data_IF_425451345448
#
_entry.id   IF_425451345448
#
_cell.length_a   1.000
_cell.length_b   1.000
_cell.length_c   1.000
_cell.angle_alpha   90.00
_cell.angle_beta   90.00
_cell.angle_gamma   90.00
#
_symmetry.space_group_name_H-M   'P 1'
#
loop_
_entity.id
_entity.type
_entity.pdbx_description
1 polymer ?
2 non-polymer ?
3 water ?
#
# COMPACT_ATOMS: atom_id res chain seq x y z
N UNK A 18 -26.65 -12.11 -3.14
CA UNK A 18 -25.22 -12.32 -3.51
C UNK A 18 -24.49 -12.73 -2.25
N UNK A 19 -23.60 -13.71 -2.33
CA UNK A 19 -22.81 -14.09 -1.13
C UNK A 19 -21.67 -13.11 -0.92
N UNK A 20 -21.12 -13.06 0.29
CA UNK A 20 -20.07 -12.08 0.57
C UNK A 20 -18.81 -12.37 -0.24
N UNK A 21 -18.19 -11.32 -0.74
CA UNK A 21 -16.93 -11.43 -1.46
C UNK A 21 -15.77 -10.78 -0.73
N UNK A 22 -16.00 -9.62 -0.13
CA UNK A 22 -14.98 -8.89 0.60
C UNK A 22 -15.44 -8.65 2.02
N UNK A 23 -14.50 -8.76 2.96
CA UNK A 23 -14.68 -8.43 4.37
C UNK A 23 -13.58 -7.45 4.74
N UNK A 24 -13.98 -6.19 4.93
CA UNK A 24 -13.08 -5.13 5.35
C UNK A 24 -12.92 -5.26 6.88
N UNK A 25 -11.69 -5.47 7.31
CA UNK A 25 -11.41 -5.85 8.71
C UNK A 25 -10.26 -5.04 9.32
N UNK A 26 -10.18 -5.02 10.65
CA UNK A 26 -9.09 -4.33 11.35
C UNK A 26 -8.52 -5.29 12.36
N UNK A 27 -7.19 -5.32 12.48
CA UNK A 27 -6.54 -6.17 13.45
C UNK A 27 -5.71 -5.25 14.33
N UNK A 28 -5.84 -5.46 15.64
CA UNK A 28 -5.10 -4.68 16.62
C UNK A 28 -3.91 -5.53 17.02
N UNK A 29 -2.69 -5.05 16.73
CA UNK A 29 -1.51 -5.83 17.05
C UNK A 29 -1.11 -5.82 18.52
N UNK A 30 -1.67 -4.92 19.31
CA UNK A 30 -1.38 -4.88 20.74
C UNK A 30 -2.23 -5.91 21.53
N UNK A 31 -3.52 -5.94 21.26
CA UNK A 31 -4.47 -6.81 21.96
C UNK A 31 -4.69 -8.11 21.18
N UNK A 32 -4.24 -8.13 19.93
CA UNK A 32 -4.37 -9.26 19.01
C UNK A 32 -5.85 -9.62 18.76
N UNK A 33 -6.70 -8.59 18.71
CA UNK A 33 -8.13 -8.75 18.42
C UNK A 33 -8.41 -8.20 17.02
N UNK A 34 -9.33 -8.86 16.31
CA UNK A 34 -9.83 -8.37 15.02
C UNK A 34 -11.27 -7.89 15.08
N UNK A 35 -11.67 -7.07 14.12
CA UNK A 35 -13.06 -6.67 13.99
C UNK A 35 -13.45 -6.57 12.50
N UNK A 36 -14.72 -6.83 12.20
CA UNK A 36 -15.25 -6.70 10.84
C UNK A 36 -15.93 -5.33 10.73
N UNK A 37 -15.42 -4.50 9.84
CA UNK A 37 -16.01 -3.20 9.57
C UNK A 37 -17.19 -3.31 8.62
N UNK A 38 -17.03 -4.09 7.55
CA UNK A 38 -18.07 -4.18 6.51
C UNK A 38 -17.80 -5.37 5.60
N UNK A 39 -18.86 -6.12 5.28
CA UNK A 39 -18.77 -7.19 4.28
C UNK A 39 -19.64 -6.84 3.11
N UNK A 40 -19.22 -7.27 1.92
CA UNK A 40 -19.96 -6.94 0.69
C UNK A 40 -19.78 -8.04 -0.36
N UNK A 41 -20.80 -8.26 -1.21
CA UNK A 41 -20.61 -9.12 -2.38
C UNK A 41 -19.77 -8.48 -3.50
N UNK A 42 -19.46 -7.19 -3.35
CA UNK A 42 -18.58 -6.50 -4.29
C UNK A 42 -17.11 -6.79 -3.97
N UNK A 43 -16.23 -6.39 -4.89
CA UNK A 43 -14.79 -6.54 -4.69
C UNK A 43 -14.21 -5.19 -4.25
N UNK A 44 -13.84 -5.10 -2.98
CA UNK A 44 -13.28 -3.87 -2.43
C UNK A 44 -11.85 -4.20 -2.05
N UNK A 45 -10.96 -3.21 -2.19
CA UNK A 45 -9.52 -3.48 -2.12
C UNK A 45 -8.72 -2.44 -1.36
N UNK A 46 -7.64 -2.90 -0.73
CA UNK A 46 -6.50 -1.99 -0.40
C UNK A 46 -6.82 -0.76 0.46
N UNK A 47 -7.23 -1.01 1.71
CA UNK A 47 -7.63 0.12 2.57
C UNK A 47 -6.43 0.98 3.03
N UNK A 48 -6.62 2.31 2.98
CA UNK A 48 -5.85 3.27 3.78
C UNK A 48 -6.68 3.67 5.00
N UNK A 49 -6.01 4.21 6.02
CA UNK A 49 -6.70 4.66 7.22
C UNK A 49 -6.42 6.13 7.36
N UNK A 50 -7.48 6.91 7.48
CA UNK A 50 -7.36 8.36 7.55
C UNK A 50 -6.52 8.82 8.75
N UNK A 51 -5.73 9.89 8.57
CA UNK A 51 -4.87 10.35 9.66
C UNK A 51 -5.61 10.84 10.88
N UNK A 52 -6.88 11.24 10.73
CA UNK A 52 -7.69 11.57 11.90
C UNK A 52 -8.37 10.33 12.52
N UNK A 53 -8.13 9.16 11.95
CA UNK A 53 -8.60 7.92 12.55
C UNK A 53 -10.02 7.52 12.20
N UNK A 54 -10.73 8.40 11.51
CA UNK A 54 -12.16 8.29 11.36
C UNK A 54 -12.72 7.47 10.19
N UNK A 55 -11.92 7.26 9.16
CA UNK A 55 -12.42 6.48 8.03
C UNK A 55 -11.35 5.67 7.32
N UNK A 56 -11.81 4.67 6.57
CA UNK A 56 -10.95 3.93 5.66
C UNK A 56 -11.20 4.38 4.22
N UNK A 57 -10.13 4.40 3.44
CA UNK A 57 -10.20 4.70 2.01
C UNK A 57 -9.90 3.43 1.20
N UNK A 58 -10.90 2.99 0.44
CA UNK A 58 -10.82 1.74 -0.34
C UNK A 58 -11.06 2.02 -1.83
N UNK A 59 -10.57 1.14 -2.70
CA UNK A 59 -11.05 1.19 -4.07
C UNK A 59 -11.90 -0.02 -4.43
N UNK A 60 -12.78 0.20 -5.40
CA UNK A 60 -13.58 -0.87 -5.96
C UNK A 60 -13.97 -0.51 -7.39
N UNK A 61 -13.59 -1.40 -8.31
CA UNK A 61 -13.96 -1.30 -9.73
C UNK A 61 -13.59 0.07 -10.32
N UNK A 62 -12.41 0.55 -9.96
CA UNK A 62 -11.86 1.80 -10.50
C UNK A 62 -12.23 3.08 -9.79
N UNK A 63 -13.09 2.99 -8.78
CA UNK A 63 -13.55 4.15 -8.02
C UNK A 63 -13.06 4.12 -6.59
N UNK A 64 -12.98 5.29 -5.97
CA UNK A 64 -12.54 5.36 -4.57
C UNK A 64 -13.73 5.60 -3.63
N UNK A 65 -13.68 4.98 -2.45
CA UNK A 65 -14.74 5.12 -1.45
C UNK A 65 -14.23 5.35 -0.03
N UNK A 66 -14.92 6.22 0.72
CA UNK A 66 -14.68 6.35 2.16
C UNK A 66 -15.67 5.48 2.94
N UNK A 67 -15.17 4.72 3.92
CA UNK A 67 -16.01 3.95 4.83
C UNK A 67 -15.76 4.41 6.26
N UNK A 68 -16.76 5.07 6.85
CA UNK A 68 -16.63 5.61 8.20
C UNK A 68 -16.51 4.50 9.25
N UNK A 69 -15.60 4.71 10.19
CA UNK A 69 -15.37 3.74 11.28
C UNK A 69 -16.31 3.90 12.48
N UNK A 70 -17.04 5.00 12.52
CA UNK A 70 -18.14 5.19 13.49
C UNK A 70 -19.40 5.51 12.70
N UNK A 71 -20.54 5.05 13.19
CA UNK A 71 -21.77 5.24 12.45
C UNK A 71 -21.76 4.41 11.18
N UNK A 72 -22.34 4.98 10.11
CA UNK A 72 -22.57 4.28 8.85
C UNK A 72 -21.29 3.93 8.11
N UNK A 73 -20.96 2.62 8.04
CA UNK A 73 -19.75 2.21 7.29
C UNK A 73 -19.98 2.06 5.79
N UNK A 74 -21.22 2.28 5.33
CA UNK A 74 -21.53 2.19 3.90
C UNK A 74 -20.56 3.03 3.08
N UNK A 75 -20.00 2.44 2.01
CA UNK A 75 -19.03 3.17 1.19
C UNK A 75 -19.61 4.43 0.60
N UNK A 76 -18.88 5.52 0.74
CA UNK A 76 -19.26 6.81 0.19
C UNK A 76 -18.28 7.12 -0.96
N UNK A 77 -18.80 7.29 -2.18
CA UNK A 77 -17.95 7.47 -3.35
C UNK A 77 -17.23 8.82 -3.31
N UNK A 78 -15.92 8.78 -3.57
CA UNK A 78 -15.07 9.97 -3.68
C UNK A 78 -15.11 10.50 -5.12
N UNK A 79 -15.36 11.80 -5.26
CA UNK A 79 -15.23 12.49 -6.55
C UNK A 79 -13.74 12.54 -6.92
N UNK A 80 -13.33 11.68 -7.86
CA UNK A 80 -11.96 11.64 -8.39
C UNK A 80 -11.96 12.27 -9.81
N UNK A 81 -13.01 13.02 -10.14
CA UNK A 81 -13.19 13.56 -11.50
C UNK A 81 -13.02 12.50 -12.58
N UNK A 82 -12.17 12.79 -13.57
CA UNK A 82 -12.05 11.93 -14.75
C UNK A 82 -11.45 10.59 -14.37
N UNK A 83 -10.90 10.51 -13.17
CA UNK A 83 -10.06 9.34 -12.80
C UNK A 83 -10.93 8.19 -12.31
N UNK A 84 -11.55 7.47 -13.24
CA UNK A 84 -12.54 6.47 -12.87
C UNK A 84 -12.02 5.06 -13.13
N UNK A 85 -10.72 4.95 -13.39
CA UNK A 85 -10.10 3.65 -13.49
C UNK A 85 -8.88 3.68 -12.56
N UNK A 86 -9.15 3.90 -11.28
CA UNK A 86 -8.15 3.85 -10.21
C UNK A 86 -7.80 2.40 -9.85
N UNK A 87 -6.53 2.16 -9.53
CA UNK A 87 -6.15 0.83 -9.15
C UNK A 87 -5.94 0.78 -7.63
N UNK A 88 -5.29 -0.26 -7.13
CA UNK A 88 -5.17 -0.51 -5.68
C UNK A 88 -4.10 0.29 -4.94
N UNK A 89 -3.47 1.23 -5.63
CA UNK A 89 -2.26 1.92 -5.13
C UNK A 89 -2.62 3.37 -4.94
N UNK A 90 -2.87 3.76 -3.69
CA UNK A 90 -3.43 5.08 -3.39
C UNK A 90 -3.12 5.39 -1.93
N UNK A 91 -3.29 6.61 -1.50
CA UNK A 91 -2.94 6.90 -0.12
C UNK A 91 -3.41 8.27 0.26
N UNK A 92 -3.18 8.62 1.52
CA UNK A 92 -3.69 9.87 2.11
C UNK A 92 -2.50 10.60 2.73
N UNK A 93 -2.42 11.90 2.52
CA UNK A 93 -1.29 12.69 2.99
C UNK A 93 -1.36 12.77 4.51
N UNK A 94 -0.20 12.98 5.17
CA UNK A 94 -0.17 12.94 6.64
C UNK A 94 -1.11 13.98 7.25
N UNK A 95 -1.27 15.11 6.59
CA UNK A 95 -2.15 16.14 7.13
C UNK A 95 -3.61 15.88 6.77
N UNK A 96 -3.85 14.82 6.00
CA UNK A 96 -5.20 14.43 5.63
C UNK A 96 -5.90 15.21 4.54
N UNK A 97 -5.24 16.26 3.99
CA UNK A 97 -5.87 17.12 2.99
C UNK A 97 -5.80 16.63 1.54
N UNK A 98 -4.96 15.63 1.26
CA UNK A 98 -4.79 15.15 -0.12
C UNK A 98 -4.86 13.66 -0.22
N UNK A 99 -5.38 13.20 -1.37
CA UNK A 99 -5.30 11.81 -1.79
C UNK A 99 -4.33 11.68 -2.95
N UNK A 100 -3.64 10.55 -2.99
CA UNK A 100 -2.86 10.20 -4.15
C UNK A 100 -3.48 8.95 -4.74
N UNK A 101 -3.67 8.95 -6.06
CA UNK A 101 -4.30 7.80 -6.76
C UNK A 101 -3.45 7.41 -7.95
N UNK A 102 -3.66 6.20 -8.46
CA UNK A 102 -2.96 5.73 -9.61
C UNK A 102 -4.06 5.32 -10.61
N UNK A 103 -4.17 6.04 -11.71
CA UNK A 103 -5.31 5.89 -12.62
C UNK A 103 -4.89 5.72 -14.09
N UNK A 104 -5.71 5.05 -14.88
CA UNK A 104 -5.34 4.81 -16.28
C UNK A 104 -6.28 5.37 -17.35
N UNK A 105 -7.16 6.30 -16.98
CA UNK A 105 -8.03 6.94 -17.99
C UNK A 105 -7.23 7.68 -19.07
N UNK A 106 -6.29 8.52 -18.64
CA UNK A 106 -5.61 9.44 -19.55
C UNK A 106 -4.66 8.80 -20.56
N UNK A 107 -3.93 7.77 -20.13
CA UNK A 107 -2.86 7.21 -20.95
C UNK A 107 -2.93 5.71 -21.15
N UNK A 108 -3.96 5.06 -20.58
CA UNK A 108 -4.17 3.63 -20.80
C UNK A 108 -3.26 2.80 -19.94
N UNK A 109 -2.50 3.47 -19.09
CA UNK A 109 -1.62 2.80 -18.12
C UNK A 109 -1.47 3.65 -16.88
N UNK A 110 -1.07 3.01 -15.78
CA UNK A 110 -1.12 3.69 -14.48
C UNK A 110 -0.29 4.97 -14.44
N UNK A 111 -0.94 6.07 -14.04
CA UNK A 111 -0.30 7.36 -13.81
C UNK A 111 -0.75 7.89 -12.44
N UNK A 112 0.18 8.53 -11.74
CA UNK A 112 -0.06 8.97 -10.37
C UNK A 112 -0.64 10.40 -10.40
N UNK A 113 -1.67 10.63 -9.58
CA UNK A 113 -2.25 11.99 -9.45
C UNK A 113 -2.43 12.30 -7.96
N UNK A 114 -2.52 13.58 -7.63
CA UNK A 114 -2.96 14.03 -6.30
C UNK A 114 -4.27 14.75 -6.50
N UNK A 115 -5.14 14.71 -5.50
CA UNK A 115 -6.39 15.48 -5.51
C UNK A 115 -6.79 15.86 -4.08
N UNK A 116 -7.71 16.83 -3.92
CA UNK A 116 -8.13 17.10 -2.53
C UNK A 116 -8.81 15.89 -1.87
N UNK A 117 -8.63 15.70 -0.57
CA UNK A 117 -9.24 14.55 0.10
C UNK A 117 -10.78 14.64 0.19
N UNK A 118 -11.26 15.84 -0.07
CA UNK A 118 -12.67 16.12 -0.12
C UNK A 118 -13.21 16.03 -1.55
N UNK A 119 -12.39 15.49 -2.45
CA UNK A 119 -12.77 15.28 -3.84
C UNK A 119 -12.45 16.43 -4.76
N UNK A 120 -12.29 16.13 -6.05
CA UNK A 120 -12.04 17.13 -7.07
C UNK A 120 -11.19 16.61 -8.22
N UNK A 121 -10.47 17.52 -8.87
CA UNK A 121 -9.76 17.30 -10.14
C UNK A 121 -8.36 16.80 -9.90
N UNK A 122 -8.05 15.59 -10.38
CA UNK A 122 -6.69 15.09 -10.19
C UNK A 122 -5.60 15.89 -10.87
N UNK A 123 -4.49 16.08 -10.17
CA UNK A 123 -3.32 16.76 -10.71
C UNK A 123 -2.25 15.72 -11.05
N UNK A 124 -1.85 15.62 -12.33
CA UNK A 124 -0.86 14.60 -12.77
C UNK A 124 0.51 14.86 -12.16
N UNK A 125 1.08 13.80 -11.58
CA UNK A 125 2.39 13.87 -10.98
C UNK A 125 3.45 13.25 -11.88
N UNK A 126 3.15 12.09 -12.47
CA UNK A 126 4.16 11.36 -13.19
C UNK A 126 4.00 11.37 -14.72
N UNK A 127 5.01 11.89 -15.41
CA UNK A 127 5.01 11.93 -16.86
C UNK A 127 5.58 10.65 -17.45
N UNK A 128 6.25 9.84 -16.63
CA UNK A 128 6.90 8.59 -17.08
C UNK A 128 6.11 7.41 -16.53
N UNK A 129 5.64 6.55 -17.43
CA UNK A 129 4.62 5.55 -17.11
C UNK A 129 5.05 4.14 -17.48
N UNK A 130 4.43 3.12 -16.85
CA UNK A 130 3.47 3.30 -15.77
C UNK A 130 4.15 3.52 -14.40
N UNK A 131 3.45 4.24 -13.53
CA UNK A 131 3.90 4.48 -12.15
C UNK A 131 2.78 4.18 -11.14
N UNK A 132 3.14 3.48 -10.05
CA UNK A 132 2.17 2.97 -9.07
C UNK A 132 2.43 3.58 -7.69
N UNK A 133 1.52 4.46 -7.23
CA UNK A 133 1.72 5.16 -5.95
C UNK A 133 1.73 4.21 -4.73
N UNK A 134 2.69 4.39 -3.83
CA UNK A 134 2.87 3.42 -2.73
C UNK A 134 3.17 3.96 -1.31
N UNK A 135 3.60 5.20 -1.16
CA UNK A 135 3.81 5.77 0.21
C UNK A 135 4.04 7.27 0.21
N UNK A 136 3.54 7.96 1.25
CA UNK A 136 3.77 9.39 1.43
C UNK A 136 4.87 9.61 2.48
N UNK A 137 5.80 10.53 2.20
CA UNK A 137 6.88 10.81 3.16
C UNK A 137 6.27 11.37 4.45
N UNK A 138 6.84 10.99 5.62
CA UNK A 138 6.35 11.51 6.89
C UNK A 138 6.16 13.03 6.91
N UNK A 139 7.06 13.78 6.29
CA UNK A 139 6.92 15.25 6.27
C UNK A 139 5.93 15.77 5.22
N UNK A 140 5.30 14.84 4.50
CA UNK A 140 4.29 15.17 3.47
C UNK A 140 4.80 15.76 2.15
N UNK A 141 6.11 16.03 2.06
CA UNK A 141 6.65 16.76 0.91
C UNK A 141 6.97 15.87 -0.29
N UNK A 142 7.07 14.56 -0.06
CA UNK A 142 7.50 13.66 -1.12
C UNK A 142 6.64 12.39 -1.09
N UNK A 143 6.65 11.64 -2.18
CA UNK A 143 6.04 10.31 -2.16
C UNK A 143 6.90 9.31 -2.91
N UNK A 144 6.65 8.04 -2.65
CA UNK A 144 7.44 7.00 -3.27
C UNK A 144 6.54 6.09 -4.09
N UNK A 145 7.09 5.39 -5.08
CA UNK A 145 6.28 4.62 -6.01
C UNK A 145 7.06 3.59 -6.79
N UNK A 146 6.33 2.67 -7.42
CA UNK A 146 6.99 1.69 -8.31
C UNK A 146 6.82 2.30 -9.69
N UNK A 147 7.95 2.43 -10.42
CA UNK A 147 7.91 2.86 -11.79
C UNK A 147 8.42 1.76 -12.67
N UNK A 148 7.69 1.45 -13.76
CA UNK A 148 8.20 0.46 -14.71
C UNK A 148 8.70 1.21 -15.93
N UNK A 149 9.96 0.98 -16.29
CA UNK A 149 10.59 1.65 -17.41
C UNK A 149 11.25 0.61 -18.29
N UNK A 150 10.68 0.41 -19.47
CA UNK A 150 11.09 -0.68 -20.37
C UNK A 150 11.26 -2.00 -19.60
N UNK A 151 10.24 -2.36 -18.80
CA UNK A 151 10.21 -3.62 -18.08
C UNK A 151 11.25 -3.74 -16.97
N UNK A 152 11.77 -2.59 -16.54
CA UNK A 152 12.61 -2.51 -15.34
C UNK A 152 11.74 -1.87 -14.24
N UNK A 153 11.57 -2.62 -13.14
CA UNK A 153 10.69 -2.27 -12.04
C UNK A 153 11.53 -1.63 -10.94
N UNK A 154 11.40 -0.32 -10.73
CA UNK A 154 12.22 0.33 -9.72
C UNK A 154 11.45 1.17 -8.73
N UNK A 155 12.13 1.46 -7.62
CA UNK A 155 11.60 2.37 -6.62
C UNK A 155 12.02 3.76 -6.97
N UNK A 156 11.05 4.67 -6.98
CA UNK A 156 11.29 6.08 -7.28
C UNK A 156 10.72 6.90 -6.14
N UNK A 157 11.17 8.14 -6.03
CA UNK A 157 10.47 9.09 -5.19
C UNK A 157 10.32 10.40 -5.95
N UNK A 158 9.34 11.20 -5.56
CA UNK A 158 9.16 12.49 -6.22
C UNK A 158 8.94 13.52 -5.15
N UNK A 159 9.54 14.69 -5.37
CA UNK A 159 9.25 15.88 -4.60
C UNK A 159 8.02 16.54 -5.21
N UNK A 160 6.97 16.67 -4.41
CA UNK A 160 5.68 17.17 -4.89
C UNK A 160 5.73 18.60 -5.46
N UNK A 161 6.45 19.50 -4.78
CA UNK A 161 6.56 20.88 -5.20
C UNK A 161 7.38 21.10 -6.48
N UNK A 162 8.40 20.28 -6.71
CA UNK A 162 9.29 20.44 -7.87
C UNK A 162 8.93 19.52 -9.05
N UNK A 163 8.30 18.41 -8.76
CA UNK A 163 7.99 17.43 -9.79
C UNK A 163 9.18 16.54 -10.17
N UNK A 164 10.30 16.69 -9.48
CA UNK A 164 11.51 15.96 -9.83
C UNK A 164 11.48 14.51 -9.40
N UNK A 165 11.75 13.61 -10.35
CA UNK A 165 11.73 12.18 -10.12
C UNK A 165 13.14 11.68 -9.77
N UNK A 166 13.23 10.86 -8.72
CA UNK A 166 14.50 10.32 -8.25
C UNK A 166 14.42 8.81 -8.24
N UNK A 167 15.37 8.17 -8.90
CA UNK A 167 15.42 6.72 -9.00
C UNK A 167 16.24 6.15 -7.83
N UNK A 168 15.63 5.27 -7.02
CA UNK A 168 16.28 4.77 -5.80
C UNK A 168 16.84 3.38 -5.91
N UNK A 169 16.30 2.59 -6.83
CA UNK A 169 16.89 1.31 -7.16
C UNK A 169 17.19 1.32 -8.65
N UNK A 170 18.08 0.45 -9.08
CA UNK A 170 18.60 0.50 -10.41
C UNK A 170 18.60 -0.88 -11.07
N UNK A 171 17.43 -1.52 -11.07
CA UNK A 171 17.20 -2.75 -11.82
C UNK A 171 17.80 -4.01 -11.23
N UNK A 172 18.16 -3.95 -9.95
CA UNK A 172 18.58 -5.13 -9.21
C UNK A 172 17.30 -5.91 -8.90
N UNK A 173 16.98 -6.89 -9.73
CA UNK A 173 15.70 -7.60 -9.62
C UNK A 173 14.56 -6.69 -9.99
N UNK A 174 13.32 -7.17 -9.82
CA UNK A 174 12.15 -6.27 -9.89
C UNK A 174 11.90 -5.72 -8.49
N UNK A 175 11.57 -4.45 -8.39
CA UNK A 175 11.43 -3.82 -7.09
C UNK A 175 10.09 -3.13 -7.05
N UNK A 176 9.33 -3.38 -5.99
CA UNK A 176 7.95 -2.97 -5.95
C UNK A 176 7.52 -2.59 -4.53
N UNK A 177 6.33 -2.00 -4.42
CA UNK A 177 5.70 -1.73 -3.12
C UNK A 177 6.50 -0.97 -2.06
N UNK A 178 6.97 0.26 -2.40
CA UNK A 178 7.71 1.09 -1.45
C UNK A 178 6.84 1.81 -0.42
N UNK A 179 7.29 1.87 0.82
CA UNK A 179 6.56 2.63 1.84
C UNK A 179 7.59 3.14 2.86
N UNK A 180 7.44 4.36 3.36
CA UNK A 180 8.43 4.95 4.25
C UNK A 180 8.39 4.41 5.68
N UNK A 181 9.55 4.35 6.32
CA UNK A 181 9.59 4.25 7.78
C UNK A 181 9.14 5.61 8.35
N UNK A 182 8.53 5.62 9.57
CA UNK A 182 8.02 6.89 10.12
C UNK A 182 9.12 7.91 10.49
N UNK A 183 10.37 7.46 10.67
CA UNK A 183 11.46 8.42 10.92
C UNK A 183 11.94 9.05 9.63
N UNK A 184 11.45 8.54 8.51
CA UNK A 184 11.72 9.10 7.20
C UNK A 184 13.11 8.84 6.67
N UNK A 185 13.83 7.91 7.30
CA UNK A 185 15.18 7.58 6.88
C UNK A 185 15.21 6.45 5.83
N UNK A 186 14.17 5.63 5.84
CA UNK A 186 14.13 4.44 4.99
C UNK A 186 12.84 4.32 4.20
N UNK A 187 12.95 3.65 3.05
CA UNK A 187 11.78 3.20 2.31
C UNK A 187 11.89 1.66 2.26
N UNK A 188 10.87 0.95 2.75
CA UNK A 188 10.83 -0.52 2.69
C UNK A 188 10.10 -0.88 1.40
N UNK A 189 10.53 -1.98 0.78
CA UNK A 189 9.99 -2.40 -0.51
C UNK A 189 10.29 -3.90 -0.67
N UNK A 190 9.82 -4.51 -1.75
CA UNK A 190 10.25 -5.91 -2.02
C UNK A 190 11.04 -6.05 -3.32
N UNK A 191 11.91 -7.05 -3.39
CA UNK A 191 12.72 -7.18 -4.56
C UNK A 191 12.87 -8.65 -4.87
N UNK A 192 12.91 -8.98 -6.17
CA UNK A 192 13.08 -10.37 -6.59
C UNK A 192 14.54 -10.72 -6.81
N UNK A 193 15.45 -9.80 -6.46
CA UNK A 193 16.85 -9.99 -6.78
C UNK A 193 17.47 -11.31 -6.28
N UNK A 194 16.87 -11.89 -5.24
CA UNK A 194 17.44 -13.16 -4.71
C UNK A 194 16.72 -14.39 -5.22
N UNK A 195 15.70 -14.23 -6.05
CA UNK A 195 15.03 -15.44 -6.54
C UNK A 195 13.55 -15.45 -6.26
N UNK A 196 13.18 -14.93 -5.10
CA UNK A 196 11.77 -14.73 -4.77
C UNK A 196 11.62 -13.33 -4.21
N UNK A 197 10.38 -12.87 -4.10
CA UNK A 197 10.18 -11.57 -3.50
C UNK A 197 10.56 -11.65 -2.00
N UNK A 198 11.42 -10.72 -1.56
CA UNK A 198 11.83 -10.54 -0.17
C UNK A 198 11.76 -9.08 0.17
N UNK A 199 11.64 -8.76 1.46
CA UNK A 199 11.61 -7.37 1.90
C UNK A 199 13.03 -6.82 1.99
N UNK A 200 13.19 -5.63 1.40
CA UNK A 200 14.43 -4.88 1.44
C UNK A 200 14.11 -3.47 1.92
N UNK A 201 15.12 -2.72 2.32
CA UNK A 201 14.95 -1.31 2.55
C UNK A 201 16.08 -0.48 1.96
N UNK A 202 15.74 0.71 1.44
CA UNK A 202 16.73 1.60 0.85
C UNK A 202 16.66 2.95 1.59
N UNK A 203 17.81 3.62 1.77
CA UNK A 203 17.78 4.95 2.38
C UNK A 203 17.04 5.92 1.47
N UNK A 204 16.36 6.92 2.03
CA UNK A 204 15.62 7.85 1.17
C UNK A 204 16.54 8.59 0.21
N UNK A 205 17.83 8.71 0.57
CA UNK A 205 18.82 9.34 -0.33
C UNK A 205 19.41 8.33 -1.32
N UNK A 206 18.98 7.09 -1.23
CA UNK A 206 19.38 6.08 -2.20
C UNK A 206 20.66 5.34 -1.92
N UNK A 207 21.38 5.78 -0.88
CA UNK A 207 22.83 5.59 -0.80
C UNK A 207 23.23 4.22 -0.26
N UNK A 208 22.30 3.59 0.45
CA UNK A 208 22.48 2.22 0.87
C UNK A 208 21.13 1.51 0.81
N UNK A 209 21.24 0.18 0.70
CA UNK A 209 20.11 -0.73 0.58
C UNK A 209 20.49 -2.00 1.33
N UNK A 210 19.51 -2.70 1.91
CA UNK A 210 19.78 -3.92 2.69
C UNK A 210 18.59 -4.87 2.79
N UNK A 211 18.87 -6.16 2.97
CA UNK A 211 17.84 -7.17 2.96
C UNK A 211 17.20 -7.25 4.34
N UNK A 212 15.87 -7.35 4.36
CA UNK A 212 15.12 -7.43 5.62
C UNK A 212 14.46 -8.77 5.90
N UNK A 213 13.90 -9.42 4.87
CA UNK A 213 13.47 -10.82 5.05
C UNK A 213 14.37 -11.79 4.31
N UNK A 214 14.51 -13.00 4.87
CA UNK A 214 15.21 -14.09 4.24
C UNK A 214 14.32 -15.27 4.57
N UNK A 215 13.32 -15.53 3.72
CA UNK A 215 12.26 -16.49 4.04
C UNK A 215 12.09 -17.51 2.93
N UNK A 216 11.32 -18.55 3.22
CA UNK A 216 10.84 -19.46 2.20
C UNK A 216 9.57 -18.95 1.49
N UNK A 217 9.30 -17.66 1.54
CA UNK A 217 8.05 -17.16 0.94
C UNK A 217 8.35 -16.01 0.00
N UNK A 218 7.33 -15.62 -0.77
CA UNK A 218 7.37 -14.32 -1.49
C UNK A 218 6.65 -13.28 -0.64
N UNK A 219 7.37 -12.22 -0.28
CA UNK A 219 6.96 -11.33 0.78
C UNK A 219 6.61 -10.07 0.05
N UNK A 220 5.43 -9.50 0.35
CA UNK A 220 4.87 -8.46 -0.47
C UNK A 220 4.23 -7.39 0.41
N UNK A 221 4.06 -6.20 -0.13
CA UNK A 221 3.31 -5.17 0.57
C UNK A 221 3.83 -4.78 1.97
N UNK A 222 5.13 -4.46 2.12
CA UNK A 222 5.57 -3.97 3.45
C UNK A 222 5.00 -2.60 3.84
N UNK A 223 4.39 -2.54 5.04
CA UNK A 223 3.98 -1.29 5.63
C UNK A 223 4.56 -1.13 7.04
N UNK A 224 5.57 -0.27 7.19
CA UNK A 224 6.03 0.15 8.50
C UNK A 224 4.93 0.88 9.31
N UNK A 225 4.78 0.47 10.56
CA UNK A 225 3.83 1.10 11.48
C UNK A 225 4.26 2.54 11.78
N UNK A 226 3.30 3.48 11.87
CA UNK A 226 3.68 4.84 12.30
C UNK A 226 4.34 4.91 13.69
N UNK A 227 4.24 3.84 14.46
CA UNK A 227 4.79 3.85 15.80
C UNK A 227 6.25 3.43 15.80
N UNK A 228 6.73 2.97 14.64
CA UNK A 228 8.16 2.74 14.42
C UNK A 228 8.74 1.48 14.99
N UNK A 229 7.91 0.51 15.35
CA UNK A 229 8.44 -0.73 15.93
C UNK A 229 8.21 -1.98 15.05
N UNK A 230 7.26 -1.89 14.12
CA UNK A 230 6.77 -3.08 13.41
C UNK A 230 6.52 -2.81 11.95
N UNK A 231 6.64 -3.88 11.17
CA UNK A 231 6.26 -3.89 9.76
C UNK A 231 5.28 -5.05 9.54
N UNK A 232 4.15 -4.76 8.90
CA UNK A 232 3.18 -5.80 8.51
C UNK A 232 3.37 -6.06 6.99
N UNK A 233 3.11 -7.29 6.55
CA UNK A 233 3.32 -7.64 5.16
C UNK A 233 2.61 -8.97 4.92
N UNK A 234 2.51 -9.36 3.64
CA UNK A 234 1.87 -10.63 3.28
C UNK A 234 2.93 -11.59 2.74
N UNK A 235 2.86 -12.88 3.11
CA UNK A 235 3.72 -13.94 2.56
C UNK A 235 2.90 -14.91 1.72
N UNK A 236 3.23 -15.02 0.43
CA UNK A 236 2.63 -16.03 -0.44
C UNK A 236 3.47 -17.28 -0.37
N UNK A 237 2.94 -18.43 -0.77
CA UNK A 237 3.80 -19.59 -0.97
C UNK A 237 4.90 -19.25 -2.01
N UNK A 238 6.04 -19.91 -1.85
CA UNK A 238 7.24 -19.70 -2.67
C UNK A 238 7.01 -19.99 -4.15
N UNK A 239 6.24 -21.04 -4.43
CA UNK A 239 5.91 -21.39 -5.83
C UNK A 239 4.90 -20.46 -6.53
N UNK A 240 4.54 -19.36 -5.89
CA UNK A 240 3.61 -18.40 -6.47
C UNK A 240 4.43 -17.38 -7.28
N UNK A 241 3.89 -16.92 -8.40
CA UNK A 241 4.55 -15.94 -9.24
C UNK A 241 3.81 -14.63 -9.14
N UNK A 242 4.54 -13.56 -8.93
CA UNK A 242 3.95 -12.24 -8.82
C UNK A 242 3.00 -12.17 -7.58
N UNK A 243 1.92 -11.38 -7.67
CA UNK A 243 1.02 -11.18 -6.51
C UNK A 243 -0.49 -11.33 -6.88
N UNK A 244 -0.91 -12.55 -7.12
CA UNK A 244 -2.27 -12.84 -7.56
C UNK A 244 -3.37 -12.62 -6.48
N UNK A 245 -4.62 -12.68 -6.93
CA UNK A 245 -5.79 -12.71 -6.06
C UNK A 245 -6.00 -14.09 -5.50
N UNK A 246 -6.84 -14.15 -4.47
CA UNK A 246 -7.55 -15.39 -4.09
C UNK A 246 -6.69 -16.61 -3.86
N UNK A 247 -5.65 -16.44 -3.03
CA UNK A 247 -4.83 -17.58 -2.60
C UNK A 247 -4.76 -17.61 -1.09
N UNK A 248 -4.40 -18.76 -0.56
CA UNK A 248 -4.14 -18.94 0.87
C UNK A 248 -2.80 -18.30 1.19
N UNK A 249 -2.86 -17.13 1.85
CA UNK A 249 -1.65 -16.39 2.26
C UNK A 249 -1.53 -16.26 3.80
N UNK A 250 -0.45 -15.60 4.25
CA UNK A 250 -0.19 -15.34 5.67
C UNK A 250 0.02 -13.84 5.83
N UNK A 251 -0.64 -13.23 6.80
CA UNK A 251 -0.37 -11.84 7.16
C UNK A 251 0.68 -11.93 8.28
N UNK A 252 1.84 -11.32 8.01
CA UNK A 252 2.99 -11.43 8.86
C UNK A 252 3.30 -10.11 9.53
N UNK A 253 4.03 -10.20 10.63
CA UNK A 253 4.52 -9.02 11.34
C UNK A 253 5.94 -9.29 11.76
N UNK A 254 6.77 -8.24 11.74
CA UNK A 254 8.15 -8.32 12.23
C UNK A 254 8.64 -6.96 12.76
N UNK A 255 9.76 -6.99 13.47
CA UNK A 255 10.45 -5.76 13.92
C UNK A 255 10.99 -4.98 12.72
N UNK A 256 11.24 -3.68 12.87
CA UNK A 256 11.87 -2.86 11.81
C UNK A 256 13.12 -3.49 11.17
N UNK A 257 13.92 -4.21 11.96
CA UNK A 257 15.18 -4.75 11.47
C UNK A 257 15.00 -6.15 10.94
N UNK A 258 13.74 -6.60 10.89
CA UNK A 258 13.41 -7.89 10.33
C UNK A 258 13.37 -9.00 11.36
N UNK A 259 13.68 -8.66 12.60
CA UNK A 259 13.66 -9.63 13.69
C UNK A 259 12.23 -10.00 14.07
N UNK A 260 12.11 -11.15 14.74
CA UNK A 260 10.84 -11.65 15.32
C UNK A 260 9.68 -11.71 14.34
N UNK A 261 9.91 -12.38 13.21
CA UNK A 261 8.85 -12.54 12.22
C UNK A 261 7.80 -13.48 12.81
N UNK A 262 6.53 -13.08 12.72
CA UNK A 262 5.45 -13.95 13.18
C UNK A 262 4.29 -13.91 12.20
N UNK A 263 3.50 -14.97 12.20
CA UNK A 263 2.23 -14.98 11.46
C UNK A 263 1.13 -14.47 12.37
N UNK A 264 0.52 -13.36 11.99
CA UNK A 264 -0.60 -12.85 12.75
C UNK A 264 -1.82 -13.74 12.48
N UNK A 265 -2.15 -13.99 11.21
CA UNK A 265 -3.24 -14.92 10.88
C UNK A 265 -3.09 -15.41 9.43
N UNK A 266 -3.69 -16.57 9.13
CA UNK A 266 -3.89 -17.01 7.75
C UNK A 266 -5.04 -16.22 7.14
N UNK A 267 -5.05 -16.14 5.82
CA UNK A 267 -6.04 -15.34 5.13
C UNK A 267 -6.22 -15.81 3.68
N UNK A 268 -7.46 -15.74 3.21
CA UNK A 268 -7.74 -16.00 1.81
C UNK A 268 -7.76 -14.64 1.13
N UNK A 269 -6.81 -14.45 0.22
CA UNK A 269 -6.63 -13.16 -0.42
C UNK A 269 -5.26 -13.04 -1.10
N UNK A 270 -4.58 -11.95 -0.83
CA UNK A 270 -3.34 -11.61 -1.53
C UNK A 270 -3.56 -10.26 -2.17
N UNK A 271 -3.76 -10.24 -3.49
CA UNK A 271 -4.00 -8.95 -4.15
C UNK A 271 -5.26 -8.32 -3.53
N UNK A 272 -5.19 -7.04 -3.19
CA UNK A 272 -6.31 -6.31 -2.57
C UNK A 272 -6.28 -6.30 -1.04
N UNK A 273 -5.68 -7.32 -0.44
CA UNK A 273 -5.66 -7.45 1.02
C UNK A 273 -5.07 -6.19 1.67
N UNK A 274 -3.91 -5.73 1.20
CA UNK A 274 -3.27 -4.54 1.79
C UNK A 274 -2.28 -3.87 0.84
N UNK A 275 -2.68 -3.57 -0.40
CA UNK A 275 -1.64 -3.05 -1.32
C UNK A 275 -1.03 -1.76 -0.83
N UNK A 276 -1.86 -0.93 -0.22
CA UNK A 276 -1.49 0.44 0.10
C UNK A 276 -1.30 0.64 1.62
N UNK A 277 -0.64 1.74 2.03
CA UNK A 277 -0.36 1.95 3.46
C UNK A 277 -1.61 1.83 4.32
N UNK A 278 -1.64 0.86 5.24
CA UNK A 278 -2.90 0.50 5.92
C UNK A 278 -3.02 0.70 7.46
N UNK A 279 -2.08 1.42 8.08
CA UNK A 279 -2.02 1.50 9.55
C UNK A 279 -2.91 2.62 10.01
N UNK A 280 -3.60 2.39 11.12
CA UNK A 280 -4.19 3.47 11.92
C UNK A 280 -3.08 4.46 12.31
N UNK A 281 -3.44 5.74 12.46
CA UNK A 281 -2.42 6.72 12.84
C UNK A 281 -1.81 6.42 14.20
N UNK A 282 -2.53 5.68 15.06
CA UNK A 282 -1.99 5.29 16.37
C UNK A 282 -0.98 4.14 16.35
N UNK A 283 -0.82 3.49 15.19
CA UNK A 283 0.17 2.41 15.06
C UNK A 283 -0.13 1.11 15.81
N UNK A 284 -1.36 0.97 16.34
CA UNK A 284 -1.73 -0.24 17.08
C UNK A 284 -2.58 -1.18 16.25
N UNK A 285 -3.13 -0.66 15.16
CA UNK A 285 -4.09 -1.44 14.35
C UNK A 285 -3.83 -1.19 12.88
N UNK A 286 -4.11 -2.21 12.07
CA UNK A 286 -4.11 -1.98 10.63
C UNK A 286 -5.39 -2.51 9.97
N UNK A 287 -5.78 -1.91 8.83
CA UNK A 287 -6.91 -2.34 8.04
C UNK A 287 -6.43 -3.28 6.92
N UNK A 288 -7.29 -4.22 6.54
CA UNK A 288 -6.99 -5.21 5.49
C UNK A 288 -8.32 -5.79 4.94
N UNK A 289 -8.26 -6.47 3.79
CA UNK A 289 -9.44 -7.12 3.24
C UNK A 289 -9.19 -8.61 3.17
N UNK A 290 -10.11 -9.37 3.74
CA UNK A 290 -10.14 -10.81 3.64
C UNK A 290 -11.18 -11.10 2.55
N UNK A 291 -10.90 -12.11 1.73
CA UNK A 291 -11.83 -12.44 0.65
C UNK A 291 -12.45 -13.80 0.88
N UNK A 292 -13.51 -14.08 0.13
CA UNK A 292 -14.16 -15.40 0.17
C UNK A 292 -14.16 -15.92 -1.27
N UNK A 293 -13.89 -17.23 -1.46
CA UNK A 293 -13.90 -17.77 -2.81
C UNK A 293 -15.20 -17.51 -3.61
N UNK A 294 -15.08 -17.34 -4.92
CA UNK A 294 -16.24 -17.08 -5.77
C UNK A 294 -17.00 -18.35 -6.09
X LIG B 1 7.97 -12.64 -8.54
X LIG B 1 7.62 -11.55 -9.06
X LIG B 1 7.19 -13.57 -8.26
X LIG B 1 9.43 -12.84 -8.21
X LIG C 1 2.92 -3.77 -10.00
X LIG C 1 1.77 -3.31 -9.82
X LIG C 1 3.29 -4.90 -9.65
X LIG C 1 3.94 -2.93 -10.67
#
# INVERSE_FOLDING_TARGET
GHXRQSTLHTRLSTGPGGSMRSSIEIFNIRTRKMRVVWQTPELFEAPNWSPDGKYLLLNSEGLLYRLSLAGDPSPEKVDTGFATICNNDHGISPDGALYAISDKVEFGKSAIYLLPSTGGTPRLMTKNLPSYWHGWSPDGKSFTYCGIRDQVFDIYSMDIDSGVETRLTHGEGRNDGPDYSPDGRWIYFNSSRTGQMQIWRVRVDGSSVERITDSAYGDWFPHPSPSGDKVVFVSYDADVFDHPRDLDVRVQLMDMDGGNVETLFDLFGGQGTMNSPNWSPDGDEFAYVRYFPVEGS
ACY C O OXT CH3
ACY C O OXT CH3
#
